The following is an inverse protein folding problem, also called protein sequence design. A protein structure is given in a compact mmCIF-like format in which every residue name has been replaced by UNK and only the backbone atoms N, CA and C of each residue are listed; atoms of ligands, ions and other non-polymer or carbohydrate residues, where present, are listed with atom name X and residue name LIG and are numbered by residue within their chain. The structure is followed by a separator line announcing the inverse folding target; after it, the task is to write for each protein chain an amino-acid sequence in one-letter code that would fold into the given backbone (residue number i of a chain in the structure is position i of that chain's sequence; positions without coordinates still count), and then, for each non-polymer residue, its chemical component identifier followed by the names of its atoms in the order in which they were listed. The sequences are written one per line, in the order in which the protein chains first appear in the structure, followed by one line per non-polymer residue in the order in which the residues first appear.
data_IF_543650432387
#
_entry.id   IF_543650432387
#
_cell.length_a   1.000
_cell.length_b   1.000
_cell.length_c   1.000
_cell.angle_alpha   90.00
_cell.angle_beta   90.00
_cell.angle_gamma   90.00
#
_symmetry.space_group_name_H-M   'P 1'
#
loop_
_entity.id
_entity.type
_entity.pdbx_description
1 polymer ?
#
# COMPACT_ATOMS: atom_id res chain seq x y z
N UNK A 1 12.44 10.74 -22.38
CA UNK A 1 13.27 10.07 -22.56
C UNK A 1 13.38 10.63 -20.97
N UNK A 2 13.05 8.89 -20.03
CA UNK A 2 12.83 9.01 -18.76
C UNK A 2 13.91 9.64 -18.28
N UNK A 3 14.20 10.52 -17.23
CA UNK A 3 15.42 11.40 -16.23
C UNK A 3 15.98 10.23 -15.84
N UNK A 4 17.60 10.84 -15.54
CA UNK A 4 18.26 9.60 -14.99
C UNK A 4 18.18 9.75 -13.37
N UNK A 5 17.23 10.08 -12.60
CA UNK A 5 16.95 10.28 -11.35
C UNK A 5 15.96 8.98 -11.03
N UNK A 6 15.03 8.45 -11.46
CA UNK A 6 14.35 7.41 -11.15
C UNK A 6 15.23 5.89 -10.78
N UNK A 7 16.21 5.93 -11.34
CA UNK A 7 17.03 4.63 -10.49
C UNK A 7 17.64 4.66 -9.44
N UNK A 8 18.29 6.04 -9.08
CA UNK A 8 19.02 6.04 -7.90
C UNK A 8 18.43 6.53 -6.41
N UNK A 9 16.62 6.45 -6.76
CA UNK A 9 15.14 6.67 -5.29
C UNK A 9 15.20 5.52 -4.69
N UNK A 10 15.76 5.88 -3.28
CA UNK A 10 15.58 4.71 -2.41
C UNK A 10 14.04 4.54 -2.07
N UNK A 11 13.63 5.67 -2.15
CA UNK A 11 11.77 5.26 -2.12
C UNK A 11 11.19 4.46 -3.07
N UNK A 12 11.42 4.67 -4.51
CA UNK A 12 11.17 3.70 -5.69
C UNK A 12 11.94 2.30 -5.49
N UNK A 13 12.96 2.75 -4.96
CA UNK A 13 13.76 1.00 -4.77
C UNK A 13 13.18 0.16 -3.34
N UNK A 14 12.40 1.00 -2.32
CA UNK A 14 11.63 -0.16 -1.47
C UNK A 14 10.23 -0.42 -2.12
N UNK A 15 9.55 0.59 -2.92
CA UNK A 15 8.45 -0.08 -3.85
C UNK A 15 8.34 -1.16 -4.49
N UNK A 16 9.44 -0.66 -5.34
CA UNK A 16 9.58 -2.04 -6.17
C UNK A 16 10.40 -3.29 -5.50
N UNK A 17 11.00 -3.18 -4.24
CA UNK A 17 11.17 -4.78 -3.39
C UNK A 17 9.83 -5.32 -2.95
N UNK A 18 9.27 -4.42 -2.79
CA UNK A 18 7.49 -4.63 -2.22
C UNK A 18 6.73 -5.29 -3.10
N UNK A 19 6.73 -4.61 -4.89
CA UNK A 19 6.47 -5.27 -5.64
C UNK A 19 6.98 -6.55 -5.64
N UNK A 20 8.31 -7.00 -6.10
CA UNK A 20 8.74 -8.03 -6.20
C UNK A 20 8.40 -9.01 -5.03
N UNK A 21 8.07 -8.72 -4.12
CA UNK A 21 7.96 -9.57 -2.91
C UNK A 21 6.54 -10.04 -2.85
N UNK A 22 5.29 -9.30 -3.14
CA UNK A 22 4.51 -9.33 -3.90
C UNK A 22 3.62 -10.41 -5.02
N UNK A 23 4.51 -10.34 -6.04
CA UNK A 23 4.84 -10.98 -7.33
C UNK A 23 5.02 -12.51 -6.79
N UNK A 24 6.06 -12.18 -5.71
CA UNK A 24 6.32 -13.75 -5.86
C UNK A 24 5.54 -14.65 -4.42
N UNK A 25 4.51 -13.80 -4.55
CA UNK A 25 3.86 -14.60 -3.28
C UNK A 25 2.53 -15.50 -4.18
N UNK A 26 2.62 -16.56 -3.57
CA UNK A 26 1.36 -17.88 -3.93
C UNK A 26 0.10 -17.49 -3.99
N UNK A 27 -0.73 -17.22 -4.64
CA UNK A 27 -2.32 -16.74 -4.79
C UNK A 27 -3.00 -17.81 -4.64
N UNK A 28 -3.60 -18.02 -3.33
CA UNK A 28 -4.50 -19.18 -3.12
C UNK A 28 -5.94 -18.98 -4.12
N UNK A 29 -6.70 -19.88 -4.62
CA UNK A 29 -7.84 -18.96 -5.19
C UNK A 29 -8.78 -18.76 -4.59
N UNK A 30 -8.74 -18.06 -3.38
CA UNK A 30 -9.33 -17.63 -2.17
C UNK A 30 -9.29 -15.94 -1.60
N UNK A 31 -10.60 -15.32 -2.41
CA UNK A 31 -10.26 -13.74 -2.01
C UNK A 31 -9.86 -13.47 -0.74
N UNK A 32 -10.46 -13.88 0.00
CA UNK A 32 -10.24 -13.72 2.05
C UNK A 32 -8.74 -13.69 2.11
N UNK A 33 -8.54 -14.73 1.74
CA UNK A 33 -7.07 -15.38 2.05
C UNK A 33 -6.15 -14.39 1.08
N UNK A 34 -6.12 -14.58 0.00
CA UNK A 34 -5.35 -14.03 -0.87
C UNK A 34 -5.51 -12.06 -0.76
N UNK A 35 -6.57 -11.51 -0.23
CA UNK A 35 -6.36 -10.48 0.46
C UNK A 35 -5.54 -9.61 1.53
N UNK A 36 -5.58 -10.92 2.41
CA UNK A 36 -5.10 -10.90 3.57
C UNK A 36 -3.63 -10.61 3.52
N UNK A 37 -3.18 -11.93 2.56
CA UNK A 37 -1.95 -12.06 2.07
C UNK A 37 -1.10 -11.22 1.70
N UNK A 38 -1.84 -10.01 0.54
CA UNK A 38 -1.48 -9.03 -0.42
C UNK A 38 -1.04 -7.79 0.73
N UNK A 39 -2.45 -7.52 1.32
CA UNK A 39 -2.28 -6.32 2.30
C UNK A 39 -1.17 -6.33 3.13
N UNK A 40 -0.96 -7.78 3.72
CA UNK A 40 0.54 -7.70 4.69
C UNK A 40 1.43 -7.22 3.72
N UNK A 41 1.86 -8.01 2.77
CA UNK A 41 3.33 -7.53 1.67
C UNK A 41 3.48 -6.06 1.86
N UNK A 42 1.68 -5.51 1.07
CA UNK A 42 1.49 -4.30 0.39
C UNK A 42 2.12 -3.08 1.84
N UNK A 43 1.73 -3.86 3.08
CA UNK A 43 1.69 -2.41 4.25
C UNK A 43 3.69 -2.94 4.85
N UNK A 44 3.86 -3.76 4.58
CA UNK A 44 5.38 -4.39 4.72
C UNK A 44 6.11 -3.23 3.86
N UNK A 45 5.62 -3.18 2.83
CA UNK A 45 6.05 -1.88 2.00
C UNK A 45 6.13 -0.71 2.61
N UNK A 46 4.65 -0.20 2.66
CA UNK A 46 4.97 0.92 3.70
C UNK A 46 5.74 1.12 4.76
N UNK A 47 5.80 -0.02 5.46
CA UNK A 47 6.98 0.48 6.67
C UNK A 47 8.43 0.65 6.32
N UNK A 48 8.41 0.00 5.10
CA UNK A 48 9.89 -0.18 4.82
C UNK A 48 10.05 1.77 4.36
N UNK A 49 9.18 2.30 3.20
CA UNK A 49 8.96 3.62 3.00
C UNK A 49 9.09 4.33 4.36
N UNK A 50 8.56 4.27 5.25
CA UNK A 50 8.36 4.77 6.51
C UNK A 50 9.76 5.03 7.28
N UNK A 51 10.69 3.88 7.48
CA UNK A 51 11.53 4.23 7.83
C UNK A 51 12.71 4.60 7.18
N UNK A 52 12.72 4.79 5.87
CA UNK A 52 13.65 5.88 5.29
C UNK A 52 13.09 7.22 5.45
N UNK A 53 12.49 7.54 5.89
CA UNK A 53 11.67 9.01 6.25
C UNK A 53 12.26 9.25 7.41
N UNK A 54 12.02 7.75 8.24
CA UNK A 54 12.34 8.66 10.08
C UNK A 54 13.67 8.72 9.82
N UNK A 55 14.57 8.04 9.17
CA UNK A 55 16.10 8.07 8.88
C UNK A 55 16.52 9.69 8.46
N UNK A 56 15.81 9.83 7.46
CA UNK A 56 16.04 10.87 6.84
C UNK A 56 16.07 12.59 7.44
N UNK A 57 15.38 12.36 8.61
CA UNK A 57 15.17 13.22 10.15
C UNK A 57 14.86 14.92 9.12
N UNK A 58 13.69 14.98 8.22
CA UNK A 58 13.30 16.08 7.62
C UNK A 58 12.32 16.65 8.44
N UNK A 59 10.96 16.51 8.12
CA UNK A 59 9.91 17.89 8.33
C UNK A 59 9.43 16.73 9.80
N UNK A 60 9.20 17.44 10.61
CA UNK A 60 8.53 16.78 12.05
C UNK A 60 7.11 16.53 11.56
N UNK A 61 6.59 17.34 11.01
CA UNK A 61 5.15 16.69 10.78
C UNK A 61 4.61 15.69 10.13
N UNK A 62 5.66 15.02 8.88
CA UNK A 62 5.38 14.60 7.98
C UNK A 62 6.40 12.68 8.70
N UNK A 63 7.24 13.25 10.01
CA UNK A 63 8.11 12.53 11.10
C UNK A 63 6.82 11.32 11.60
N UNK A 64 6.06 12.72 12.21
CA UNK A 64 4.96 12.40 13.15
C UNK A 64 3.78 11.39 12.04
N UNK A 65 3.17 11.64 11.51
CA UNK A 65 2.61 11.07 10.30
C UNK A 65 2.69 9.79 9.95
N UNK A 66 4.34 9.62 9.23
CA UNK A 66 4.57 8.40 9.05
C UNK A 66 4.30 7.37 10.44
N UNK A 67 5.29 7.90 11.87
CA UNK A 67 5.10 6.90 12.62
C UNK A 67 3.41 7.00 12.92
N UNK A 68 2.46 7.10 12.82
CA UNK A 68 1.20 7.30 13.73
C UNK A 68 0.63 6.34 12.28
N UNK A 69 0.92 6.10 10.75
CA UNK A 69 0.76 5.19 9.61
C UNK A 69 1.35 4.03 10.07
N UNK A 70 2.50 3.80 10.65
CA UNK A 70 3.43 2.78 10.48
C UNK A 70 2.54 1.89 12.08
N UNK A 71 2.51 2.82 13.27
CA UNK A 71 1.77 1.89 14.15
C UNK A 71 0.14 1.27 13.54
N UNK A 72 -0.28 2.04 13.04
CA UNK A 72 -2.04 1.56 12.60
C UNK A 72 -1.49 0.44 11.32
N UNK A 73 -1.03 0.39 10.63
CA UNK A 73 -0.20 -0.58 9.42
C UNK A 73 0.04 -1.95 10.33
N UNK A 74 1.04 -1.89 11.54
CA UNK A 74 1.74 -2.68 11.96
C UNK A 74 0.22 -3.39 13.06
N UNK A 75 -0.78 -2.90 13.50
CA UNK A 75 -1.80 -3.07 13.94
C UNK A 75 -2.81 -3.74 12.86
N UNK A 76 -3.22 -3.33 11.60
CA UNK A 76 -3.60 -4.17 10.61
C UNK A 76 -2.73 -5.34 9.90
N UNK A 77 -1.62 -5.55 10.03
CA UNK A 77 -0.45 -6.20 9.41
C UNK A 77 -1.23 -7.55 11.05
N UNK A 78 -0.78 -7.26 11.65
CA UNK A 78 -1.22 -8.08 13.31
C UNK A 78 -2.67 -8.48 12.92
N UNK A 79 -3.92 -8.56 12.72
CA UNK A 79 -5.38 -8.25 12.50
C UNK A 79 -5.68 -9.50 11.15
N UNK A 80 -4.75 -8.84 10.09
CA UNK A 80 -4.62 -9.99 8.95
C UNK A 80 -3.57 -11.27 8.89
N UNK A 81 -2.71 -11.46 10.04
CA UNK A 81 -2.29 -12.52 10.06
C UNK A 81 -2.85 -13.05 11.15
N UNK A 82 -3.94 -12.65 12.03
CA UNK A 82 -4.89 -13.17 13.00
C UNK A 82 -6.02 -14.08 12.32
N UNK A 83 -6.51 -13.03 11.56
CA UNK A 83 -7.43 -14.01 10.06
C UNK A 83 -6.86 -14.92 9.28
N UNK A 84 -5.83 -14.87 8.90
CA UNK A 84 -4.97 -16.10 8.31
C UNK A 84 -5.17 -17.48 8.64
N UNK A 85 -4.64 -17.13 10.15
CA UNK A 85 -4.07 -18.29 11.21
C UNK A 85 -5.77 -19.17 11.69
N UNK A 86 -6.76 -18.69 11.06
CA UNK A 86 -7.99 -18.84 11.67
C UNK A 86 -9.10 -19.24 10.76
N UNK A 87 -8.87 -18.58 9.38
CA UNK A 87 -9.32 -19.02 8.08
C UNK A 87 -9.42 -20.01 7.50
N UNK A 88 -10.54 -20.51 7.10
CA UNK A 88 -10.38 -22.02 6.54
C UNK A 88 -10.88 -21.57 5.24
N UNK A 89 -9.81 -22.11 4.32
CA UNK A 89 -9.52 -21.91 2.43
C UNK A 89 -11.01 -22.19 1.72
N UNK A 90 -11.75 -21.64 0.95
CA UNK A 90 -12.67 -21.63 0.49
C UNK A 90 -12.56 -22.13 -0.29
N UNK A 91 -13.32 -23.85 -0.92
CA UNK A 91 -12.94 -24.25 -1.91
C UNK A 91 -12.99 -23.80 -3.76
N UNK A 92 -11.68 -23.88 -3.78
CA UNK A 92 -12.19 -23.01 -5.42
C UNK A 92 -12.72 -23.63 -6.64
N UNK A 93 -13.84 -22.69 -6.91
CA UNK A 93 -14.26 -22.81 -8.50
C UNK A 93 -14.64 -21.50 -9.01
N UNK A 94 -14.35 -20.16 -8.54
CA UNK A 94 -14.91 -19.08 -9.73
C UNK A 94 -14.17 -17.33 -9.34
N UNK A 95 -12.73 -17.83 -8.76
CA UNK A 95 -12.15 -16.53 -8.64
C UNK A 95 -11.05 -16.12 -9.38
N UNK A 96 -10.94 -16.82 -10.81
CA UNK A 96 -9.66 -15.89 -11.45
C UNK A 96 -9.96 -14.79 -12.12
N UNK A 97 -11.13 -14.35 -12.18
CA UNK A 97 -11.44 -12.57 -12.19
C UNK A 97 -11.19 -12.01 -10.77
N UNK A 98 -11.32 -12.57 -9.51
CA UNK A 98 -10.47 -11.42 -8.62
C UNK A 98 -9.07 -11.26 -8.33
N UNK A 99 -8.23 -12.45 -9.41
CA UNK A 99 -6.88 -12.51 -9.01
C UNK A 99 -6.42 -11.55 -10.48
N UNK A 100 -7.13 -11.36 -11.33
CA UNK A 100 -6.71 -11.01 -12.50
C UNK A 100 -6.81 -9.18 -12.15
N UNK A 101 -8.14 -9.08 -11.55
CA UNK A 101 -8.34 -7.38 -11.43
C UNK A 101 -7.39 -7.38 -10.44
N UNK A 102 -6.78 -8.05 -9.03
CA UNK A 102 -5.95 -7.78 -8.00
C UNK A 102 -4.68 -7.69 -8.56
N UNK A 103 -4.19 -8.07 -9.55
CA UNK A 103 -2.94 -7.87 -10.43
C UNK A 103 -3.07 -6.66 -10.93
N UNK A 104 -4.04 -6.72 -11.80
CA UNK A 104 -4.04 -4.80 -12.33
C UNK A 104 -4.32 -4.02 -11.42
N UNK A 105 -4.85 -3.88 -10.06
CA UNK A 105 -4.37 -2.48 -9.34
C UNK A 105 -2.47 -2.35 -8.85
N UNK A 106 -1.85 -3.61 -8.71
CA UNK A 106 -0.72 -3.60 -8.31
C UNK A 106 -0.14 -3.60 -9.32
N UNK A 107 -0.27 -3.82 -10.80
CA UNK A 107 0.46 -3.28 -12.10
C UNK A 107 0.10 -1.54 -11.96
N UNK A 108 -1.06 -1.26 -12.28
CA UNK A 108 -1.66 0.29 -12.08
C UNK A 108 -0.52 0.95 -10.86
N UNK A 109 -0.63 0.54 -9.73
CA UNK A 109 0.39 1.27 -8.43
C UNK A 109 1.10 1.62 -8.70
N UNK A 110 1.84 0.69 -9.49
CA UNK A 110 3.71 0.39 -9.71
C UNK A 110 3.74 1.48 -11.39
N UNK A 111 2.52 1.61 -12.53
CA UNK A 111 3.08 2.09 -13.52
C UNK A 111 2.90 3.62 -13.50
N UNK A 112 1.78 3.91 -12.30
CA UNK A 112 1.55 5.47 -11.42
C UNK A 112 2.97 5.86 -10.88
N UNK A 113 3.24 5.03 -9.62
CA UNK A 113 4.41 5.65 -9.40
C UNK A 113 5.65 5.66 -10.41
N UNK A 114 5.66 4.90 -11.28
CA UNK A 114 7.17 5.27 -12.70
C UNK A 114 7.02 6.28 -13.12
N UNK A 115 5.82 6.96 -13.40
CA UNK A 115 5.35 7.88 -13.70
C UNK A 115 5.67 9.67 -13.28
N UNK A 116 5.89 9.51 -11.54
CA UNK A 116 5.95 10.31 -10.83
C UNK A 116 7.41 11.11 -10.96
N UNK A 117 7.76 12.03 -11.45
CA UNK A 117 8.82 12.86 -10.88
C UNK A 117 9.61 13.05 -9.65
N UNK A 118 10.45 12.15 -9.33
CA UNK A 118 10.69 11.87 -7.73
C UNK A 118 11.47 13.06 -7.71
N UNK A 119 12.10 13.89 -6.41
CA UNK A 119 12.69 15.03 -5.91
C UNK A 119 14.23 14.74 -5.81
N UNK A 120 14.00 13.64 -4.91
CA UNK A 120 14.97 13.28 -4.49
C UNK A 120 15.02 13.38 -2.64
N UNK A 121 14.18 14.44 -2.07
CA UNK A 121 13.88 14.71 -0.92
C UNK A 121 12.62 13.37 -0.22
N UNK A 122 13.33 12.77 0.83
CA UNK A 122 12.53 11.49 1.04
C UNK A 122 11.16 11.68 1.87
N UNK A 123 10.86 12.84 1.99
CA UNK A 123 9.34 13.66 2.71
C UNK A 123 8.83 13.69 1.63
N UNK A 124 9.29 14.52 0.54
CA UNK A 124 8.13 14.81 -0.64
C UNK A 124 7.55 13.51 -1.37
N UNK A 125 8.90 12.74 -1.77
CA UNK A 125 8.95 11.17 -2.42
C UNK A 125 8.47 10.40 -1.68
N UNK A 126 8.34 9.97 -0.87
CA UNK A 126 7.67 9.50 0.08
C UNK A 126 6.00 10.09 0.38
N UNK A 127 5.69 11.24 0.26
CA UNK A 127 4.24 11.44 0.26
C UNK A 127 3.26 11.51 -1.26
N UNK A 128 4.61 11.56 -2.14
CA UNK A 128 3.94 11.34 -3.60
C UNK A 128 3.42 10.17 -3.99
N UNK A 129 4.59 9.01 -3.22
CA UNK A 129 4.21 7.64 -3.70
C UNK A 129 3.37 6.81 -2.85
N UNK A 130 3.10 7.45 -1.60
CA UNK A 130 2.03 7.07 -0.99
C UNK A 130 1.18 7.25 -1.11
N UNK A 131 0.74 8.50 -1.72
CA UNK A 131 -0.85 8.41 -1.89
C UNK A 131 -1.08 7.28 -3.66
N UNK A 132 -0.50 6.91 -4.04
CA UNK A 132 -0.81 6.15 -5.36
C UNK A 132 -0.81 4.58 -4.55
N UNK A 133 0.19 4.22 -3.44
CA UNK A 133 -0.06 2.89 -2.35
C UNK A 133 -0.97 3.28 -1.97
N UNK A 134 -1.37 4.12 -1.47
CA UNK A 134 -2.67 3.81 -0.63
C UNK A 134 -4.08 3.29 -1.61
N UNK A 135 -3.84 4.32 -2.76
CA UNK A 135 -5.00 4.48 -3.55
C UNK A 135 -5.06 2.57 -3.72
N UNK A 136 -3.74 1.68 -4.29
CA UNK A 136 -4.50 0.88 -4.62
C UNK A 136 -4.96 -0.13 -3.32
N UNK A 137 -4.01 -0.13 -2.45
CA UNK A 137 -4.64 -0.98 -1.03
C UNK A 137 -6.63 -0.27 -1.00
N UNK A 138 -6.77 0.81 -1.07
CA UNK A 138 -9.01 0.70 -1.02
C UNK A 138 -9.01 0.31 -2.27
N UNK A 139 -8.11 0.35 -3.65
CA UNK A 139 -8.99 -0.78 -4.24
C UNK A 139 -9.18 -2.05 -4.26
N UNK A 140 -7.61 -2.39 -3.70
CA UNK A 140 -7.50 -3.77 -3.11
C UNK A 140 -8.81 -4.49 -2.13
N UNK A 141 -9.06 -3.62 -1.23
CA UNK A 141 -10.11 -3.41 0.06
C UNK A 141 -11.62 -3.42 -0.94
N UNK A 142 -12.12 -2.52 -1.60
CA UNK A 142 -13.30 -2.90 -2.85
C UNK A 142 -13.45 -3.94 -3.32
N UNK A 143 -12.01 -4.64 -3.61
CA UNK A 143 -12.20 -6.36 -4.16
C UNK A 143 -12.92 -7.07 -3.18
N UNK A 144 -12.17 -7.59 -2.62
CA UNK A 144 -12.28 -8.14 -1.47
C UNK A 144 -13.80 -8.38 -1.01
N UNK A 145 -14.42 -6.60 -0.09
CA UNK A 145 -15.41 -6.42 -0.13
C UNK A 145 -16.72 -6.79 -0.79
N UNK A 146 -16.09 -7.04 -2.60
CA UNK A 146 -17.20 -7.28 -3.77
C UNK A 146 -16.91 -9.06 -3.38
N UNK A 147 -16.09 -9.69 -3.78
CA UNK A 147 -15.55 -11.18 -3.94
C UNK A 147 -15.44 -11.53 -3.07
N UNK A 148 -15.35 -11.16 -1.58
CA UNK A 148 -14.95 -12.27 -0.27
C UNK A 148 -16.28 -12.82 0.58
N UNK A 149 -15.94 -14.14 1.12
CA UNK A 149 -17.31 -14.17 1.95
C UNK A 149 -17.10 -14.07 3.30
N UNK A 150 -15.66 -14.05 3.82
CA UNK A 150 -15.60 -13.95 5.25
C UNK A 150 -16.43 -12.29 5.76
N UNK A 151 -17.45 -12.07 6.66
CA UNK A 151 -17.61 -11.19 6.98
C UNK A 151 -16.75 -10.35 7.77
N UNK A 152 -15.67 -11.16 8.60
CA UNK A 152 -14.67 -10.49 8.95
C UNK A 152 -13.33 -10.05 8.46
N UNK A 153 -13.35 -10.33 6.83
CA UNK A 153 -12.27 -9.87 6.29
C UNK A 153 -12.88 -8.46 5.34
N UNK A 154 -13.85 -8.54 5.08
CA UNK A 154 -14.67 -7.40 4.21
C UNK A 154 -14.72 -6.40 5.42
N UNK A 155 -15.22 -6.51 6.88
CA UNK A 155 -15.11 -5.49 8.00
C UNK A 155 -13.38 -4.91 8.22
N UNK A 156 -12.44 -5.41 7.92
CA UNK A 156 -11.31 -5.44 8.40
C UNK A 156 -10.80 -4.39 6.86
N UNK A 157 -11.44 -5.16 5.66
CA UNK A 157 -11.36 -3.99 4.61
C UNK A 157 -11.57 -2.77 4.50
N UNK A 158 -12.95 -2.83 5.04
CA UNK A 158 -13.44 -1.35 5.14
C UNK A 158 -13.02 -0.40 6.31
N UNK A 159 -12.12 -0.91 7.09
CA UNK A 159 -11.27 -0.06 7.87
C UNK A 159 -10.45 0.58 7.31
N UNK A 160 -9.54 -0.76 6.72
CA UNK A 160 -8.32 -0.13 6.33
C UNK A 160 -8.46 0.66 4.67
N UNK A 161 -9.69 0.83 4.21
CA UNK A 161 -10.32 1.75 3.75
C UNK A 161 -10.39 3.00 3.78
N UNK A 162 -10.98 3.15 5.30
CA UNK A 162 -11.46 4.36 5.77
C UNK A 162 -9.90 5.07 5.99
N UNK A 163 -9.13 4.40 6.49
CA UNK A 163 -7.99 4.95 7.18
C UNK A 163 -7.14 5.37 6.59
N UNK A 164 -6.89 4.64 5.51
CA UNK A 164 -6.23 5.18 3.80
C UNK A 164 -6.62 6.41 3.49
N UNK A 165 -7.76 6.63 2.74
CA UNK A 165 -8.63 7.65 2.56
C UNK A 165 -7.85 8.83 3.24
N UNK A 166 -8.15 8.98 4.72
CA UNK A 166 -7.36 10.05 5.97
C UNK A 166 -6.57 10.29 5.54
N UNK A 167 -5.24 9.10 5.14
CA UNK A 167 -4.41 9.60 5.01
C UNK A 167 -4.00 9.86 3.65
N UNK A 168 -4.33 9.66 2.59
CA UNK A 168 -4.31 10.54 1.48
C UNK A 168 -4.67 11.95 1.38
N UNK A 169 -5.77 12.22 1.81
CA UNK A 169 -6.14 13.38 2.14
C UNK A 169 -4.99 14.35 2.95
N UNK A 170 -4.63 13.45 3.56
CA UNK A 170 -3.55 14.81 4.83
C UNK A 170 -1.93 14.28 3.81
N UNK A 171 -1.72 13.74 2.84
CA UNK A 171 -0.13 13.38 2.17
C UNK A 171 -0.62 14.41 1.73
N UNK A 172 -1.65 14.74 0.43
CA UNK A 172 -2.27 15.34 -0.76
C UNK A 172 -2.24 17.49 -0.53
N UNK A 173 -2.90 17.17 1.04
CA UNK A 173 -2.80 18.39 2.00
C UNK A 173 -1.16 18.78 1.82
N UNK A 174 -0.58 18.09 2.72
CA UNK A 174 0.70 18.58 2.68
C UNK A 174 1.87 18.63 1.38
N UNK A 175 1.07 18.07 0.49
CA UNK A 175 2.35 18.43 -0.63
C UNK A 175 1.55 19.77 -1.44
N UNK A 176 0.36 19.96 -1.57
CA UNK A 176 -0.31 21.20 -2.00
C UNK A 176 0.47 22.44 -1.04
N UNK A 177 0.67 22.08 0.00
CA UNK A 177 1.11 22.90 0.97
C UNK A 177 2.45 23.74 0.71
N UNK A 178 3.13 22.97 0.13
CA UNK A 178 4.65 23.00 -0.33
C UNK A 178 4.85 22.81 -1.67
N UNK A 179 4.07 23.11 -2.55
CA UNK A 179 4.10 23.41 -3.88
C UNK A 179 4.10 24.51 -4.38
N UNK A 180 3.11 25.32 -2.83
CA UNK A 180 2.71 26.81 -3.16
C UNK A 180 4.34 27.89 -2.60
N UNK A 181 5.55 26.59 -2.34
CA UNK A 181 6.86 28.00 -2.03
C UNK A 181 7.74 28.16 -2.60
N UNK A 182 6.99 27.86 -3.93
CA UNK A 182 8.77 27.90 -5.30
C UNK A 182 8.40 29.69 -5.34
#
# INVERSE_FOLDING_TARGET
MKTPVQHDNKMMEAMHAMMQEMSNASLHGDPDNHFARMMQLHHAGALNMGNLVLEHNGDPAMAEMVKTMMQKQKEEIAALQLFLNNHRPMPHTEHAGFNTEMKKVMDNMDLLAEQENLTGDPDQDFATLMVHHHQAAIEMADLVIGHGADPAIKKMAGMIKTDQEAEIQWLQKWLNERRGIH
#
